data_IF_322030321994
#
_entry.id   IF_322030321994
#
_cell.length_a   1.000
_cell.length_b   1.000
_cell.length_c   1.000
_cell.angle_alpha   90.00
_cell.angle_beta   90.00
_cell.angle_gamma   90.00
#
_symmetry.space_group_name_H-M   'P 1'
#
loop_
_entity.id
_entity.type
_entity.pdbx_description
1 polymer ?
#
# COMPACT_ATOMS: atom_id res chain seq x y z
N UNK A 1 -24.62 -20.79 30.46
CA UNK A 1 -24.72 -20.19 29.09
C UNK A 1 -23.83 -20.70 28.40
N UNK A 2 -23.98 -21.07 26.64
CA UNK A 2 -23.38 -21.80 25.52
C UNK A 2 -21.88 -20.79 25.56
N UNK A 3 -21.09 -21.18 24.84
CA UNK A 3 -19.66 -20.89 24.70
C UNK A 3 -19.34 -20.87 23.41
N UNK A 4 -19.58 -19.62 22.68
CA UNK A 4 -18.74 -19.40 21.18
C UNK A 4 -18.01 -19.25 20.69
N UNK A 5 -16.85 -20.10 19.31
CA UNK A 5 -15.63 -19.50 19.53
C UNK A 5 -15.70 -18.95 18.08
N UNK A 6 -15.13 -17.90 18.19
CA UNK A 6 -14.83 -16.46 16.72
C UNK A 6 -12.52 -17.16 16.75
N UNK A 7 -12.53 -17.73 15.20
CA UNK A 7 -11.61 -16.95 14.88
C UNK A 7 -11.60 -16.57 13.35
N UNK A 8 -10.70 -15.23 13.86
CA UNK A 8 -10.93 -13.93 12.59
C UNK A 8 -9.24 -13.92 12.01
N UNK A 9 -9.17 -13.45 10.88
CA UNK A 9 -8.07 -12.56 10.44
C UNK A 9 -8.65 -11.09 10.89
N UNK A 10 -7.40 -10.37 11.82
CA UNK A 10 -7.68 -8.85 11.89
C UNK A 10 -6.42 -8.25 11.45
N UNK A 11 -6.66 -6.75 11.56
CA UNK A 11 -5.21 -6.42 11.53
C UNK A 11 -5.53 -5.01 12.70
N UNK A 12 -4.68 -4.79 13.39
CA UNK A 12 -4.24 -3.89 13.86
C UNK A 12 -4.78 -2.22 13.76
N UNK A 13 -4.94 -1.07 14.38
CA UNK A 13 -5.34 -0.10 14.43
C UNK A 13 -3.93 0.68 14.68
N UNK A 14 -4.15 2.18 14.37
CA UNK A 14 -2.61 2.83 14.59
C UNK A 14 -2.70 2.99 16.08
N UNK A 15 -3.84 2.98 16.67
CA UNK A 15 -3.48 2.84 18.07
C UNK A 15 -3.21 1.46 18.92
N UNK A 16 -3.36 0.16 17.74
CA UNK A 16 -2.72 -0.54 18.94
C UNK A 16 -1.41 -0.72 19.45
N UNK A 17 -1.56 -1.34 21.06
CA UNK A 17 0.10 -0.98 22.22
C UNK A 17 0.82 -2.02 21.32
N UNK A 18 0.53 -3.05 20.66
CA UNK A 18 1.89 -4.25 20.60
C UNK A 18 2.02 -4.38 19.03
N UNK A 19 1.06 -4.00 18.26
CA UNK A 19 1.44 -4.87 16.90
C UNK A 19 0.82 -3.55 15.78
N UNK A 20 1.93 -3.35 14.68
CA UNK A 20 1.99 -2.68 13.50
C UNK A 20 0.75 -2.88 12.88
N UNK A 21 0.21 -1.87 11.95
CA UNK A 21 -0.81 -1.10 11.65
C UNK A 21 -0.64 -2.94 9.82
N UNK A 22 0.84 -2.92 9.75
CA UNK A 22 0.79 -3.97 8.35
C UNK A 22 1.24 -5.50 8.70
N UNK A 23 0.50 -5.71 10.08
CA UNK A 23 0.81 -6.78 10.72
C UNK A 23 -0.89 -7.75 10.94
N UNK A 24 -1.30 -8.07 10.01
CA UNK A 24 -2.32 -9.08 10.23
C UNK A 24 -1.87 -10.39 11.29
N UNK A 25 -2.99 -10.69 12.12
CA UNK A 25 -3.07 -11.35 12.47
C UNK A 25 -4.18 -12.59 13.13
N UNK A 26 -4.28 -13.91 12.90
CA UNK A 26 -5.06 -14.95 13.60
C UNK A 26 -5.38 -14.33 14.83
N UNK A 27 -6.96 -13.44 15.26
CA UNK A 27 -7.35 -13.42 16.36
C UNK A 27 -8.71 -14.52 16.75
N UNK A 28 -8.42 -15.60 18.25
CA UNK A 28 -9.37 -16.54 18.41
C UNK A 28 -9.86 -15.85 19.87
N UNK A 29 -11.05 -16.50 20.23
CA UNK A 29 -12.10 -15.42 20.71
C UNK A 29 -12.88 -16.48 21.13
N UNK A 30 -12.86 -16.55 23.25
CA UNK A 30 -14.18 -18.10 23.18
C UNK A 30 -15.13 -16.63 24.00
N UNK A 31 -16.31 -16.65 23.46
CA UNK A 31 -17.53 -15.66 23.91
C UNK A 31 -18.44 -16.58 24.62
N UNK A 32 -18.62 -16.18 26.12
CA UNK A 32 -20.32 -17.17 27.08
C UNK A 32 -21.75 -15.98 26.65
N UNK A 33 -22.58 -16.09 26.15
CA UNK A 33 -23.25 -15.74 25.35
C UNK A 33 -24.72 -16.41 25.57
N UNK A 34 -26.13 -15.57 25.42
CA UNK A 34 -27.15 -16.37 25.36
C UNK A 34 -27.57 -16.82 23.79
N UNK A 35 -27.06 -16.30 23.16
CA UNK A 35 -27.36 -16.90 21.67
C UNK A 35 -25.81 -16.55 20.73
N UNK A 36 -25.70 -16.99 19.53
CA UNK A 36 -24.83 -16.36 18.60
C UNK A 36 -24.52 -14.86 18.30
N UNK A 37 -25.63 -14.27 18.15
CA UNK A 37 -25.21 -12.76 17.82
C UNK A 37 -25.31 -12.24 19.05
N UNK A 38 -25.67 -11.62 20.07
CA UNK A 38 -25.50 -11.69 21.33
C UNK A 38 -23.61 -11.86 21.81
N UNK A 39 -22.95 -12.99 21.13
CA UNK A 39 -21.74 -13.43 21.01
C UNK A 39 -21.09 -12.68 20.37
N UNK A 40 -21.31 -12.66 19.02
CA UNK A 40 -20.74 -11.83 18.41
C UNK A 40 -20.83 -10.13 18.33
N UNK A 41 -21.39 -9.85 18.53
CA UNK A 41 -21.92 -8.03 19.11
C UNK A 41 -20.56 -7.94 20.39
N UNK A 42 -21.05 -8.78 21.09
CA UNK A 42 -19.52 -8.73 22.17
C UNK A 42 -18.03 -8.78 21.90
N UNK A 43 -17.55 -10.25 21.18
CA UNK A 43 -16.17 -10.28 20.30
C UNK A 43 -16.11 -8.99 19.23
N UNK A 44 -16.82 -8.62 18.75
CA UNK A 44 -16.63 -7.09 17.91
C UNK A 44 -15.86 -5.77 18.51
N UNK A 45 -17.13 -5.56 20.00
CA UNK A 45 -16.48 -5.08 20.70
C UNK A 45 -15.38 -4.97 21.59
N UNK A 46 -15.06 -6.27 20.89
CA UNK A 46 -13.77 -6.66 21.84
C UNK A 46 -12.84 -6.43 20.86
N UNK A 47 -12.83 -6.85 19.92
CA UNK A 47 -11.77 -6.41 18.75
C UNK A 47 -11.77 -4.93 18.53
N UNK A 48 -12.69 -4.36 18.76
CA UNK A 48 -12.59 -2.49 19.31
C UNK A 48 -11.37 -2.20 19.96
N UNK A 49 -12.20 -2.82 21.13
CA UNK A 49 -11.80 -2.28 22.73
C UNK A 49 -9.98 -2.61 22.41
N UNK A 50 -9.40 -3.85 21.51
CA UNK A 50 -8.37 -4.16 21.63
C UNK A 50 -7.31 -3.60 20.61
N UNK A 51 -7.93 -2.42 19.92
CA UNK A 51 -7.48 -1.84 18.94
C UNK A 51 -7.07 -2.71 17.57
N UNK A 52 -8.29 -4.09 17.14
CA UNK A 52 -8.32 -4.47 15.85
C UNK A 52 -9.33 -4.05 15.20
N UNK A 53 -9.04 -4.08 14.10
CA UNK A 53 -9.98 -4.09 12.82
C UNK A 53 -10.46 -5.50 11.91
N UNK A 54 -11.38 -5.75 12.09
CA UNK A 54 -11.86 -7.12 11.39
C UNK A 54 -11.54 -7.30 9.78
N UNK A 55 -11.03 -8.46 9.64
CA UNK A 55 -10.64 -8.65 8.27
C UNK A 55 -11.71 -9.71 7.44
N UNK A 56 -11.74 -10.99 8.44
CA UNK A 56 -12.09 -12.11 7.32
C UNK A 56 -12.35 -13.34 8.79
N UNK A 57 -13.51 -13.92 8.65
CA UNK A 57 -13.88 -14.94 9.41
C UNK A 57 -13.30 -16.06 8.76
N UNK A 58 -12.63 -16.91 10.09
CA UNK A 58 -11.48 -18.28 9.66
C UNK A 58 -12.63 -19.29 10.92
N UNK A 59 -13.51 -18.99 11.00
CA UNK A 59 -14.54 -20.10 12.10
C UNK A 59 -15.36 -19.19 13.04
N UNK A 60 -16.46 -19.84 13.11
CA UNK A 60 -18.05 -18.92 13.87
C UNK A 60 -18.52 -20.40 14.25
N UNK A 61 -18.45 -21.21 15.54
CA UNK A 61 -19.16 -22.42 16.03
C UNK A 61 -19.25 -22.16 17.43
N UNK A 62 -20.68 -22.92 17.80
CA UNK A 62 -20.81 -22.98 19.58
C UNK A 62 -20.15 -23.99 19.71
N UNK A 63 -19.23 -24.27 20.92
CA UNK A 63 -18.53 -25.29 21.27
C UNK A 63 -19.13 -26.01 22.14
N UNK A 64 -19.06 -27.56 22.07
CA UNK A 64 -19.66 -28.19 22.99
C UNK A 64 -19.31 -29.08 24.03
N UNK A 65 -19.17 -28.59 25.00
CA UNK A 65 -18.64 -28.83 26.44
C UNK A 65 -17.84 -30.03 26.29
N UNK A 66 -18.58 -30.84 26.60
CA UNK A 66 -18.50 -32.58 26.60
C UNK A 66 -17.22 -32.90 25.44
N UNK A 67 -16.86 -32.36 24.47
CA UNK A 67 -15.76 -32.70 23.52
C UNK A 67 -14.30 -32.08 23.76
N UNK A 68 -14.96 -30.50 24.63
CA UNK A 68 -14.03 -29.48 24.58
C UNK A 68 -12.84 -30.15 26.48
N UNK A 69 -14.02 -30.94 26.85
CA UNK A 69 -13.34 -31.60 28.01
C UNK A 69 -12.68 -32.65 28.02
N UNK A 70 -13.02 -33.74 27.01
CA UNK A 70 -12.35 -34.95 25.90
C UNK A 70 -11.14 -34.75 25.62
N UNK A 71 -11.12 -33.13 24.71
CA UNK A 71 -9.91 -32.96 24.03
C UNK A 71 -9.08 -32.25 25.25
N UNK A 72 -9.55 -31.91 26.18
CA UNK A 72 -8.29 -31.40 27.41
C UNK A 72 -7.55 -30.33 26.84
N UNK A 73 -6.26 -30.33 27.57
CA UNK A 73 -5.66 -29.48 27.04
C UNK A 73 -5.53 -27.80 27.11
N UNK A 74 -4.79 -26.70 26.20
CA UNK A 74 -5.09 -25.43 26.42
C UNK A 74 -6.56 -25.20 25.84
N UNK A 75 -7.05 -25.78 24.96
CA UNK A 75 -8.47 -25.64 24.72
C UNK A 75 -9.61 -25.34 25.73
N UNK A 76 -9.11 -26.76 26.39
CA UNK A 76 -10.35 -27.24 28.06
C UNK A 76 -9.70 -25.65 28.86
N UNK A 77 -8.54 -25.06 28.79
CA UNK A 77 -7.96 -24.29 29.86
C UNK A 77 -8.67 -22.96 29.70
N UNK A 78 -8.54 -22.58 28.03
CA UNK A 78 -9.05 -21.47 27.62
C UNK A 78 -10.45 -21.32 27.39
N UNK A 79 -11.30 -22.40 27.52
CA UNK A 79 -12.56 -22.92 28.03
C UNK A 79 -13.50 -22.38 29.34
N UNK A 80 -12.48 -22.73 30.11
CA UNK A 80 -12.29 -23.09 31.71
C UNK A 80 -12.46 -20.97 32.26
N UNK A 81 -11.15 -20.36 31.36
CA UNK A 81 -11.65 -19.12 31.84
C UNK A 81 -12.60 -18.37 31.00
N UNK A 82 -12.91 -18.51 29.97
CA UNK A 82 -14.35 -17.81 29.31
C UNK A 82 -14.99 -18.15 30.38
N UNK A 83 -15.88 -19.65 30.66
CA UNK A 83 -17.00 -19.28 31.68
C UNK A 83 -16.47 -18.81 32.50
N UNK A 84 -15.25 -18.49 33.20
CA UNK A 84 -15.59 -17.81 34.60
C UNK A 84 -15.47 -16.67 34.42
N UNK A 85 -14.50 -15.79 33.02
CA UNK A 85 -14.63 -13.98 33.09
C UNK A 85 -15.66 -13.65 32.08
N UNK A 86 -16.35 -14.18 31.32
CA UNK A 86 -17.48 -13.93 30.12
C UNK A 86 -16.53 -14.32 29.24
N UNK A 87 -14.98 -14.05 28.50
CA UNK A 87 -14.47 -14.38 27.69
C UNK A 87 -13.29 -14.64 27.63
N UNK A 88 -12.65 -15.15 26.43
CA UNK A 88 -11.41 -15.29 26.58
C UNK A 88 -10.29 -14.87 25.47
N UNK A 89 -9.14 -14.88 25.25
CA UNK A 89 -8.79 -14.60 23.12
C UNK A 89 -7.78 -14.79 23.36
N UNK A 90 -6.49 -14.80 23.02
CA UNK A 90 -5.43 -15.14 21.86
C UNK A 90 -5.11 -14.76 20.54
N UNK A 91 -4.29 -14.19 20.68
CA UNK A 91 -3.78 -13.56 19.01
C UNK A 91 -2.46 -14.05 18.82
N UNK A 92 -2.58 -14.77 17.44
CA UNK A 92 -1.20 -14.83 16.72
C UNK A 92 -0.63 -14.61 15.31
N UNK A 93 0.17 -13.80 15.60
CA UNK A 93 0.48 -12.86 14.54
C UNK A 93 1.22 -13.91 13.33
N UNK A 94 0.44 -13.48 11.97
CA UNK A 94 1.19 -13.91 10.69
C UNK A 94 2.42 -13.72 10.44
N UNK A 95 3.04 -12.88 11.37
CA UNK A 95 4.28 -12.27 11.14
C UNK A 95 5.31 -13.13 11.73
N UNK A 96 6.47 -13.30 11.41
CA UNK A 96 7.67 -13.48 12.36
C UNK A 96 7.93 -12.53 13.21
N UNK A 97 8.46 -12.75 14.30
CA UNK A 97 8.40 -11.61 15.59
C UNK A 97 7.86 -10.80 15.62
N UNK A 98 6.45 -11.08 15.96
CA UNK A 98 4.86 -9.54 16.18
C UNK A 98 5.45 -9.19 17.45
N UNK A 99 6.31 -8.45 17.61
CA UNK A 99 6.44 -8.21 18.69
C UNK A 99 7.19 -6.03 19.01
N UNK A 100 7.76 -5.77 19.88
CA UNK A 100 8.81 -4.28 19.84
C UNK A 100 9.51 -4.25 18.69
N UNK A 101 10.28 -5.19 18.28
CA UNK A 101 10.85 -4.61 16.98
C UNK A 101 10.10 -5.03 15.77
N UNK A 102 9.20 -5.44 15.76
CA UNK A 102 7.90 -5.03 15.16
C UNK A 102 7.34 -3.82 13.99
N UNK A 103 7.36 -2.67 14.83
CA UNK A 103 7.09 -1.44 15.31
C UNK A 103 8.19 -1.17 14.24
N UNK A 104 9.51 -1.36 14.09
CA UNK A 104 10.37 -0.82 13.15
C UNK A 104 10.71 -1.73 12.08
N UNK A 105 9.78 -2.17 11.16
CA UNK A 105 10.62 -3.28 10.25
C UNK A 105 11.60 -2.62 9.60
N UNK A 106 12.66 -4.16 9.29
CA UNK A 106 13.50 -3.19 8.43
C UNK A 106 12.44 -2.61 6.61
N UNK A 107 12.59 -1.21 6.82
CA UNK A 107 12.23 -0.47 5.26
C UNK A 107 13.28 0.13 4.44
N UNK A 108 13.01 0.51 3.43
CA UNK A 108 14.17 1.06 2.94
C UNK A 108 13.82 3.08 3.41
N UNK A 109 14.61 3.53 2.70
CA UNK A 109 14.57 4.99 2.74
C UNK A 109 13.75 5.68 1.57
N UNK A 110 12.66 6.16 2.63
CA UNK A 110 11.84 6.62 1.63
C UNK A 110 12.01 7.34 0.63
N UNK A 111 11.69 7.42 -0.72
CA UNK A 111 12.12 8.45 -1.88
C UNK A 111 11.49 9.85 -1.25
N UNK A 112 12.03 10.94 -1.50
CA UNK A 112 10.69 12.03 -1.14
C UNK A 112 11.60 12.96 -2.50
N UNK A 113 10.99 14.15 -2.40
CA UNK A 113 11.86 15.51 -3.64
C UNK A 113 13.60 15.33 -3.46
N UNK A 114 13.89 15.11 -2.67
CA UNK A 114 15.39 15.17 -2.36
C UNK A 114 16.21 13.61 -3.25
N UNK A 115 15.84 12.79 -3.06
CA UNK A 115 15.80 11.96 -4.35
C UNK A 115 15.43 12.00 -5.57
N UNK A 116 14.85 12.92 -6.07
CA UNK A 116 14.18 12.96 -7.53
C UNK A 116 15.11 14.46 -7.72
N UNK A 117 15.72 15.41 -6.60
CA UNK A 117 17.03 16.13 -6.94
C UNK A 117 17.91 15.64 -7.40
N UNK A 118 18.57 14.37 -6.70
CA UNK A 118 19.77 13.67 -7.15
C UNK A 118 19.69 12.68 -8.25
N UNK A 119 18.76 12.73 -8.74
CA UNK A 119 18.17 11.67 -10.27
C UNK A 119 18.53 13.01 -11.36
N UNK A 120 17.78 14.62 -10.91
CA UNK A 120 17.69 15.44 -12.09
C UNK A 120 19.24 15.99 -12.14
N UNK A 121 19.58 16.07 -11.12
CA UNK A 121 20.86 16.31 -11.16
C UNK A 121 22.09 15.86 -11.70
N UNK A 122 21.91 13.99 -11.11
CA UNK A 122 22.87 12.90 -12.24
C UNK A 122 22.53 12.84 -13.08
N UNK A 123 21.38 13.47 -13.90
CA UNK A 123 21.06 13.70 -15.81
C UNK A 123 21.64 14.46 -16.12
N UNK A 124 22.40 16.11 -15.50
CA UNK A 124 22.88 16.77 -16.14
C UNK A 124 22.20 17.70 -15.67
N UNK A 125 20.56 17.82 -15.25
CA UNK A 125 19.69 18.69 -14.93
C UNK A 125 19.81 19.63 -13.81
N UNK A 126 18.85 20.66 -13.30
CA UNK A 126 19.09 21.61 -12.06
C UNK A 126 17.53 21.76 -11.51
N UNK A 127 17.17 22.49 -10.39
CA UNK A 127 15.83 22.99 -9.98
C UNK A 127 16.36 24.53 -10.45
N UNK A 128 15.00 24.91 -10.61
CA UNK A 128 14.63 26.07 -11.31
C UNK A 128 15.40 26.77 -10.12
N UNK A 129 15.62 27.97 -10.88
CA UNK A 129 16.20 29.44 -9.43
C UNK A 129 14.97 30.17 -9.19
N UNK A 130 15.04 30.91 -7.89
CA UNK A 130 13.97 31.71 -7.82
C UNK A 130 13.62 32.44 -8.64
N UNK A 131 14.64 33.26 -9.24
CA UNK A 131 13.90 34.02 -10.16
C UNK A 131 13.59 33.35 -11.47
N UNK A 132 13.82 32.67 -11.69
CA UNK A 132 12.92 31.65 -12.51
C UNK A 132 11.92 30.97 -11.97
N UNK A 133 11.47 31.17 -11.09
CA UNK A 133 10.35 30.49 -10.32
C UNK A 133 9.15 31.99 -9.92
N UNK A 134 9.52 33.09 -10.43
CA UNK A 134 8.89 34.62 -9.81
C UNK A 134 8.69 34.22 -8.39
N UNK A 135 9.58 34.15 -7.69
CA UNK A 135 9.58 33.78 -6.24
C UNK A 135 8.41 33.86 -5.61
N UNK A 136 8.19 32.78 -6.47
CA UNK A 136 6.74 31.61 -5.92
C UNK A 136 5.31 32.07 -5.90
N UNK A 137 5.43 33.29 -6.19
CA UNK A 137 4.71 33.89 -6.94
C UNK A 137 3.16 33.35 -8.15
N UNK A 138 3.87 32.29 -8.64
CA UNK A 138 3.18 31.52 -9.72
C UNK A 138 3.65 30.22 -9.45
N UNK A 139 2.31 29.42 -9.91
CA UNK A 139 2.82 27.90 -9.58
C UNK A 139 3.86 27.57 -10.68
N UNK A 140 4.81 27.27 -10.16
CA UNK A 140 5.98 26.51 -11.17
C UNK A 140 6.36 24.97 -11.31
N UNK A 141 6.97 24.81 -12.70
CA UNK A 141 7.73 23.66 -12.61
C UNK A 141 8.75 23.26 -11.65
N UNK A 142 9.87 22.48 -11.29
CA UNK A 142 10.35 22.02 -10.21
C UNK A 142 11.75 21.96 -11.19
N UNK A 143 11.82 21.90 -12.00
CA UNK A 143 13.26 21.51 -12.96
C UNK A 143 13.15 21.73 -14.37
N UNK A 144 14.53 21.92 -14.27
CA UNK A 144 15.23 22.24 -16.01
C UNK A 144 16.15 20.57 -16.57
N UNK A 145 16.27 20.00 -17.65
CA UNK A 145 16.99 19.27 -18.13
C UNK A 145 17.13 19.21 -19.58
N UNK A 146 17.95 19.69 -20.27
CA UNK A 146 18.50 19.83 -21.38
C UNK A 146 17.20 20.95 -22.24
N UNK A 147 16.43 20.32 -23.10
CA UNK A 147 15.62 21.76 -23.27
C UNK A 147 14.11 21.13 -22.75
N UNK A 148 14.23 20.65 -21.65
CA UNK A 148 12.77 20.44 -21.31
C UNK A 148 12.76 20.78 -19.55
N UNK A 149 11.52 21.43 -19.40
CA UNK A 149 11.06 22.00 -18.10
C UNK A 149 10.07 20.83 -17.67
N UNK A 150 10.29 20.34 -16.59
CA UNK A 150 10.12 19.11 -15.48
C UNK A 150 9.36 19.23 -14.18
N UNK A 151 8.29 18.59 -14.01
CA UNK A 151 7.77 19.24 -12.93
C UNK A 151 7.49 18.06 -12.26
N UNK A 152 7.87 17.67 -10.98
CA UNK A 152 7.55 16.61 -10.15
C UNK A 152 6.01 16.18 -9.09
N UNK A 153 5.77 15.30 -9.68
CA UNK A 153 4.49 14.85 -8.02
C UNK A 153 4.78 13.62 -7.39
N UNK A 154 4.80 13.65 -6.44
CA UNK A 154 4.38 12.39 -4.99
C UNK A 154 3.23 11.96 -4.52
N UNK A 155 2.94 10.86 -4.93
CA UNK A 155 1.49 10.23 -4.75
C UNK A 155 1.86 9.17 -3.21
N UNK A 156 1.69 9.78 -2.63
CA UNK A 156 1.72 9.10 -1.06
C UNK A 156 0.68 8.31 -0.75
N UNK A 157 -0.55 8.85 -1.11
CA UNK A 157 -1.41 8.33 -0.35
C UNK A 157 -2.57 6.77 -0.98
N UNK A 158 -2.86 5.83 -0.25
CA UNK A 158 -3.29 5.06 -0.55
C UNK A 158 -5.26 5.11 -0.66
N UNK A 159 -5.86 4.92 -2.38
CA UNK A 159 -6.63 5.53 -2.42
C UNK A 159 -8.05 4.86 -1.90
N UNK A 160 -7.89 3.58 -1.88
CA UNK A 160 -8.60 2.56 -1.23
C UNK A 160 -8.95 3.02 0.30
N UNK A 161 -8.18 3.46 1.53
CA UNK A 161 -7.75 4.10 2.64
C UNK A 161 -8.93 5.34 2.71
N UNK A 162 -9.27 6.31 1.65
CA UNK A 162 -10.48 7.30 1.43
C UNK A 162 -11.54 6.57 1.10
N UNK A 163 -12.46 7.36 2.22
CA UNK A 163 -14.13 7.19 2.48
C UNK A 163 -14.81 8.19 1.58
N UNK A 164 -14.36 8.41 0.94
CA UNK A 164 -15.02 8.91 -0.62
C UNK A 164 -15.13 8.20 -2.00
N UNK A 165 -14.05 6.79 -1.87
CA UNK A 165 -13.70 6.04 -2.23
C UNK A 165 -14.78 4.56 -2.47
N UNK A 166 -15.29 4.28 -1.11
CA UNK A 166 -15.38 2.69 -0.58
C UNK A 166 -16.60 2.68 -0.89
N UNK A 167 -17.82 3.58 -0.85
CA UNK A 167 -18.84 2.88 -1.77
C UNK A 167 -18.82 2.92 -3.37
N UNK A 168 -18.30 3.39 -3.99
CA UNK A 168 -17.74 2.93 -5.20
C UNK A 168 -17.24 1.82 -5.64
N UNK A 169 -16.15 1.60 -4.71
CA UNK A 169 -15.35 0.35 -5.02
C UNK A 169 -16.74 -0.83 -4.07
N UNK A 170 -17.36 -0.79 -3.03
CA UNK A 170 -18.69 -1.71 -2.65
C UNK A 170 -19.21 -1.26 -3.87
N UNK A 171 -19.86 -0.82 -4.94
CA UNK A 171 -20.70 -1.02 -5.69
C UNK A 171 -20.01 -1.55 -6.57
N UNK A 172 -19.04 -1.94 -7.57
CA UNK A 172 -18.31 -2.95 -8.23
C UNK A 172 -18.15 -4.11 -7.83
N UNK A 173 -18.17 -4.32 -6.36
CA UNK A 173 -17.33 -5.43 -6.18
C UNK A 173 -18.75 -6.05 -5.50
N UNK A 174 -19.99 -5.61 -5.13
CA UNK A 174 -20.98 -5.96 -4.06
C UNK A 174 -21.44 -7.13 -5.02
N UNK A 175 -21.85 -7.16 -6.60
CA UNK A 175 -22.78 -8.55 -7.48
C UNK A 175 -21.86 -10.04 -7.29
N UNK A 176 -20.50 -9.44 -6.74
CA UNK A 176 -19.77 -10.75 -7.28
C UNK A 176 -19.61 -11.73 -6.30
N UNK A 177 -20.43 -10.64 -4.83
CA UNK A 177 -20.06 -11.69 -3.30
C UNK A 177 -21.37 -11.46 -3.16
N UNK A 178 -22.43 -11.86 -3.40
CA UNK A 178 -23.72 -11.43 -2.88
C UNK A 178 -24.20 -12.41 -1.46
N UNK A 179 -23.62 -12.88 -1.32
CA UNK A 179 -23.95 -14.37 -0.01
C UNK A 179 -22.83 -14.01 0.59
N UNK A 180 -21.84 -13.21 0.99
CA UNK A 180 -20.52 -13.23 1.55
C UNK A 180 -20.66 -12.37 2.60
N UNK A 181 -20.32 -12.14 3.66
CA UNK A 181 -19.84 -11.16 4.63
C UNK A 181 -19.15 -10.37 4.42
N UNK A 182 -17.56 -11.23 3.79
CA UNK A 182 -16.71 -10.89 3.63
C UNK A 182 -16.42 -10.67 2.21
N UNK A 183 -16.36 -9.64 1.39
CA UNK A 183 -15.73 -9.51 -0.05
C UNK A 183 -14.24 -8.85 0.03
N UNK A 184 -13.93 -9.73 -1.11
CA UNK A 184 -12.86 -9.08 -1.03
C UNK A 184 -12.52 -8.21 -2.69
N UNK A 185 -11.42 -7.37 -2.57
CA UNK A 185 -11.54 -6.41 -3.58
C UNK A 185 -9.92 -7.04 -4.27
N UNK A 186 -10.54 -8.05 -4.96
CA UNK A 186 -9.49 -8.83 -6.14
C UNK A 186 -10.00 -8.37 -7.55
N UNK A 187 -9.36 -7.57 -7.95
CA UNK A 187 -9.89 -7.15 -9.61
C UNK A 187 -9.78 -8.03 -10.72
N UNK A 188 -8.88 -9.16 -10.62
CA UNK A 188 -8.87 -10.12 -11.14
C UNK A 188 -10.85 -11.22 -11.70
N UNK A 189 -11.40 -10.46 -10.15
CA UNK A 189 -12.57 -10.99 -10.78
C UNK A 189 -13.76 -10.19 -11.43
N UNK A 190 -13.63 -9.45 -11.70
CA UNK A 190 -14.27 -7.98 -12.33
C UNK A 190 -14.45 -8.51 -14.36
N UNK A 191 -15.63 -8.37 -14.50
CA UNK A 191 -16.17 -7.76 -15.85
C UNK A 191 -14.93 -7.00 -16.11
N UNK A 192 -14.61 -7.14 -17.75
CA UNK A 192 -14.06 -5.93 -18.27
C UNK A 192 -14.62 -4.45 -18.19
N UNK A 193 -15.96 -4.44 -18.44
CA UNK A 193 -16.97 -2.78 -18.42
C UNK A 193 -16.41 -2.46 -16.42
N UNK A 194 -16.64 -3.52 -15.81
CA UNK A 194 -16.62 -3.29 -13.80
C UNK A 194 -15.10 -3.09 -13.89
N UNK A 195 -13.96 -4.12 -14.44
CA UNK A 195 -12.60 -3.60 -14.40
C UNK A 195 -12.53 -2.07 -14.84
N UNK A 196 -12.55 -1.38 -15.81
CA UNK A 196 -12.64 -0.12 -16.12
C UNK A 196 -13.04 0.50 -15.58
N UNK A 197 -14.63 0.54 -14.82
CA UNK A 197 -14.68 1.56 -13.86
C UNK A 197 -13.87 1.61 -12.27
N UNK A 198 -13.57 0.11 -12.06
CA UNK A 198 -12.52 0.10 -10.91
C UNK A 198 -11.05 1.10 -10.88
N UNK A 199 -10.57 0.74 -12.06
CA UNK A 199 -9.74 1.59 -12.90
C UNK A 199 -9.83 3.24 -13.13
N UNK A 200 -11.04 3.51 -13.52
CA UNK A 200 -11.33 4.68 -13.55
C UNK A 200 -11.71 5.54 -12.08
N UNK A 201 -12.10 4.94 -11.16
CA UNK A 201 -12.02 5.41 -9.53
C UNK A 201 -10.04 5.72 -9.53
N UNK A 202 -9.87 4.76 -9.74
CA UNK A 202 -8.42 4.68 -8.78
C UNK A 202 -6.84 5.72 -10.10
N UNK A 203 -7.86 6.00 -11.13
CA UNK A 203 -7.12 7.19 -11.67
C UNK A 203 -7.23 8.66 -11.59
N UNK A 204 -8.07 8.71 -11.21
CA UNK A 204 -8.85 10.03 -10.68
C UNK A 204 -7.42 11.02 -10.21
N UNK A 205 -7.42 10.88 -9.14
CA UNK A 205 -5.94 11.44 -8.13
C UNK A 205 -4.84 11.55 -8.73
N UNK A 206 -4.54 10.64 -10.04
CA UNK A 206 -3.22 10.69 -10.66
C UNK A 206 -3.76 11.94 -11.84
N UNK A 207 -4.12 11.53 -12.50
CA UNK A 207 -4.94 12.12 -13.41
C UNK A 207 -5.12 14.09 -13.14
N UNK A 208 -6.00 14.14 -11.74
CA UNK A 208 -5.66 15.48 -11.32
C UNK A 208 -4.56 16.12 -11.31
N UNK A 209 -3.33 15.43 -10.44
CA UNK A 209 -1.86 15.83 -10.62
C UNK A 209 -1.08 15.94 -11.61
N UNK A 210 -1.36 15.26 -12.43
CA UNK A 210 -0.93 15.14 -14.01
C UNK A 210 -1.75 16.62 -14.76
N UNK A 211 -2.83 16.76 -14.61
CA UNK A 211 -3.47 18.21 -14.88
C UNK A 211 -2.71 19.70 -14.52
N UNK A 212 -2.47 19.42 -13.01
CA UNK A 212 -1.51 20.08 -12.23
C UNK A 212 -0.08 20.73 -12.90
N UNK A 213 0.43 19.46 -13.19
CA UNK A 213 1.33 19.24 -13.46
C UNK A 213 1.76 19.98 -14.84
N UNK A 214 0.70 19.59 -15.55
CA UNK A 214 0.94 20.52 -16.93
C UNK A 214 0.76 21.70 -17.36
N UNK A 215 -0.16 22.40 -15.85
CA UNK A 215 -0.33 23.81 -15.92
C UNK A 215 0.71 24.41 -15.65
N UNK A 216 1.75 23.88 -14.49
CA UNK A 216 2.83 24.22 -14.12
C UNK A 216 3.96 24.78 -15.09
N UNK A 217 4.25 23.35 -15.59
CA UNK A 217 5.33 23.38 -17.15
C UNK A 217 4.81 24.27 -18.17
N UNK A 218 3.86 24.58 -18.43
CA UNK A 218 2.89 25.41 -18.82
C UNK A 218 3.15 27.34 -18.56
N UNK A 219 3.02 26.98 -17.51
CA UNK A 219 3.06 28.63 -16.68
C UNK A 219 5.13 29.10 -17.03
N UNK A 220 5.94 28.11 -16.43
CA UNK A 220 6.93 28.26 -16.67
C UNK A 220 7.69 28.03 -18.06
N UNK A 221 7.39 27.34 -19.04
CA UNK A 221 7.92 27.60 -20.71
C UNK A 221 7.44 28.88 -20.85
N UNK A 222 6.27 29.45 -20.85
CA UNK A 222 5.84 30.74 -21.11
C UNK A 222 6.41 32.26 -19.93
N UNK A 223 7.07 31.93 -19.14
CA UNK A 223 7.93 32.63 -18.38
C UNK A 223 8.88 32.84 -18.84
N UNK A 224 9.89 31.41 -18.72
CA UNK A 224 11.20 31.36 -19.20
C UNK A 224 11.53 31.58 -20.94
N UNK A 225 10.57 32.64 -21.54
CA UNK A 225 10.25 32.49 -22.70
C UNK A 225 11.86 31.81 -23.88
N UNK A 226 11.46 30.70 -23.47
CA UNK A 226 12.57 28.97 -24.05
C UNK A 226 11.30 28.99 -25.00
N UNK A 227 11.52 29.47 -26.46
CA UNK A 227 11.32 29.26 -27.48
C UNK A 227 11.78 27.79 -28.04
N UNK A 228 10.53 26.66 -28.17
CA UNK A 228 10.69 25.36 -28.54
C UNK A 228 10.95 24.06 -27.47
N UNK A 229 10.64 24.73 -26.19
CA UNK A 229 10.73 23.78 -24.81
C UNK A 229 9.75 23.19 -24.89
N UNK A 230 10.05 21.73 -24.50
CA UNK A 230 8.69 21.17 -24.07
C UNK A 230 8.76 20.75 -22.78
N UNK A 231 7.44 20.23 -22.10
CA UNK A 231 7.59 19.40 -20.99
C UNK A 231 7.68 17.83 -21.02
N UNK A 232 8.36 17.87 -19.30
CA UNK A 232 8.60 16.43 -18.97
C UNK A 232 7.33 16.21 -17.55
N UNK A 233 6.95 14.77 -17.24
CA UNK A 233 6.54 14.75 -15.40
C UNK A 233 7.58 13.38 -15.36
N UNK A 234 7.54 13.57 -13.87
CA UNK A 234 8.38 12.70 -13.01
C UNK A 234 7.10 12.77 -11.98
N UNK A 235 6.42 11.07 -12.07
CA UNK A 235 5.82 10.86 -11.05
C UNK A 235 6.23 10.08 -10.19
N UNK A 236 6.27 9.70 -8.95
CA UNK A 236 6.89 8.80 -7.82
C UNK A 236 5.61 8.47 -7.47
N UNK A 237 5.62 7.14 -7.17
CA UNK A 237 4.16 6.78 -5.91
C UNK A 237 5.13 6.10 -5.00
N UNK A 238 5.02 6.60 -4.19
CA UNK A 238 5.79 6.47 -2.94
C UNK A 238 4.37 5.62 -1.75
N UNK A 239 3.40 5.55 -1.97
CA UNK A 239 2.18 4.71 -1.08
C UNK A 239 1.33 4.18 -1.48
N UNK A 240 0.63 4.46 -2.92
CA UNK A 240 -0.19 4.35 -3.25
C UNK A 240 -0.39 2.54 -3.66
N UNK A 241 0.07 1.55 -2.66
CA UNK A 241 0.30 0.08 -2.93
C UNK A 241 -0.95 -0.78 -3.40
N UNK A 242 -2.16 -0.88 -3.50
CA UNK A 242 -2.93 -0.94 -4.58
C UNK A 242 -2.76 -0.92 -5.81
N UNK A 243 -1.97 -0.35 -6.57
CA UNK A 243 -2.05 0.61 -7.52
C UNK A 243 -0.88 -0.26 -7.98
N UNK A 244 -0.70 -1.34 -9.27
CA UNK A 244 0.30 -1.64 -9.70
C UNK A 244 1.53 -0.52 -10.58
N UNK A 245 2.82 -0.65 -10.37
CA UNK A 245 3.69 -0.36 -11.61
C UNK A 245 2.92 -0.34 -12.89
N UNK A 246 2.83 -1.07 -13.83
CA UNK A 246 2.11 -1.18 -14.67
C UNK A 246 0.70 -0.41 -15.22
N UNK A 247 -0.19 -1.07 -13.94
CA UNK A 247 -1.80 0.50 -14.08
C UNK A 247 -1.24 1.58 -14.07
N UNK A 248 -0.31 2.21 -13.13
CA UNK A 248 0.49 3.30 -13.11
C UNK A 248 0.47 4.57 -14.07
N UNK A 249 1.93 3.60 -14.74
CA UNK A 249 1.89 3.94 -15.95
C UNK A 249 1.15 3.97 -17.15
N UNK A 250 0.30 3.21 -17.52
CA UNK A 250 -0.71 3.71 -18.12
C UNK A 250 -1.21 4.58 -17.73
N UNK A 251 -2.27 4.62 -17.20
CA UNK A 251 -2.69 5.73 -16.51
C UNK A 251 -1.65 7.14 -16.57
N UNK A 252 -0.47 7.31 -16.00
CA UNK A 252 0.06 8.39 -16.70
C UNK A 252 0.09 8.73 -18.34
N UNK A 253 0.50 7.76 -18.86
CA UNK A 253 0.61 7.88 -20.65
C UNK A 253 -0.78 8.61 -20.82
N UNK A 254 -2.06 7.51 -20.64
CA UNK A 254 -3.36 7.81 -21.09
C UNK A 254 -3.35 9.54 -20.57
N UNK A 255 -3.29 9.66 -19.47
CA UNK A 255 -3.23 11.23 -19.05
C UNK A 255 -2.55 12.60 -19.64
N UNK A 256 -2.01 12.17 -20.10
CA UNK A 256 -0.51 13.02 -20.83
C UNK A 256 -0.84 12.48 -22.67
N UNK A 257 -1.51 11.83 -22.51
CA UNK A 257 -1.73 11.56 -24.40
C UNK A 257 -2.04 12.62 -25.42
N UNK A 258 -3.16 13.19 -24.89
CA UNK A 258 -3.41 14.21 -25.54
C UNK A 258 -2.81 15.79 -25.42
N UNK A 259 -1.57 15.62 -24.37
CA UNK A 259 -1.03 17.24 -24.21
C UNK A 259 0.15 17.40 -25.32
N UNK A 260 0.17 18.77 -26.04
CA UNK A 260 1.05 18.95 -27.21
C UNK A 260 2.20 19.45 -26.12
N UNK A 261 2.34 19.60 -25.13
CA UNK A 261 3.16 20.26 -24.35
C UNK A 261 4.53 19.19 -23.90
N UNK A 262 3.37 17.96 -23.36
CA UNK A 262 4.01 16.89 -22.36
C UNK A 262 4.48 16.13 -23.43
N UNK A 263 6.45 16.26 -23.56
CA UNK A 263 7.07 14.90 -24.36
C UNK A 263 7.05 13.68 -23.80
N UNK A 264 6.99 13.48 -22.36
CA UNK A 264 7.38 12.25 -21.73
C UNK A 264 6.81 12.57 -20.33
N UNK A 265 6.56 11.70 -20.01
CA UNK A 265 6.17 10.66 -18.43
C UNK A 265 7.29 9.86 -18.02
N UNK A 266 7.93 9.97 -16.89
CA UNK A 266 8.71 8.97 -15.92
C UNK A 266 7.80 8.58 -14.65
N UNK A 267 7.92 7.22 -14.65
CA UNK A 267 7.04 7.00 -13.67
C UNK A 267 7.89 5.97 -12.70
N UNK A 268 8.32 6.66 -11.80
CA UNK A 268 8.51 5.63 -10.48
C UNK A 268 8.09 5.17 -9.47
N UNK A 269 7.90 3.80 -9.20
CA UNK A 269 7.39 3.42 -7.96
C UNK A 269 8.30 2.57 -7.14
N UNK A 270 7.58 2.84 -5.70
CA UNK A 270 8.34 2.08 -4.40
C UNK A 270 7.62 1.56 -3.50
N UNK A 271 7.81 0.33 -3.51
CA UNK A 271 6.50 -0.31 -2.78
C UNK A 271 7.54 -1.46 -1.60
N UNK A 272 7.29 -1.55 -0.18
CA UNK A 272 7.82 -2.35 0.45
C UNK A 272 6.95 -3.56 1.17
N UNK A 273 7.16 -5.04 1.41
CA UNK A 273 6.56 -5.43 2.16
C UNK A 273 7.01 -6.31 2.81
N UNK A 274 6.97 -6.97 4.09
CA UNK A 274 7.32 -7.58 4.90
C UNK A 274 6.43 -9.01 5.42
N UNK A 275 7.06 -10.16 5.56
CA UNK A 275 6.80 -11.39 6.38
C UNK A 275 7.18 -11.01 7.92
N UNK A 276 7.73 -10.17 8.64
CA UNK A 276 8.30 -10.03 9.71
C UNK A 276 9.95 -10.27 9.68
N UNK A 277 10.43 -10.80 9.04
CA UNK A 277 11.85 -11.58 9.01
C UNK A 277 12.53 -11.05 7.58
N UNK A 278 11.55 -11.14 6.52
CA UNK A 278 12.08 -10.73 4.87
C UNK A 278 11.38 -9.48 4.67
N UNK A 279 12.41 -8.56 3.95
CA UNK A 279 11.41 -7.49 3.46
C UNK A 279 11.42 -7.56 2.00
N UNK A 280 10.20 -7.39 1.45
CA UNK A 280 10.78 -7.40 -0.12
C UNK A 280 10.52 -5.79 -0.60
N UNK A 281 11.06 -5.46 -1.47
CA UNK A 281 11.19 -4.04 -2.04
C UNK A 281 11.51 -4.00 -3.46
N UNK A 282 10.40 -3.50 -4.07
CA UNK A 282 9.72 -3.09 -5.30
C UNK A 282 10.15 -1.42 -5.62
N UNK A 283 11.34 -1.39 -6.46
CA UNK A 283 11.51 -0.14 -7.09
C UNK A 283 11.88 0.08 -8.61
N UNK A 284 10.65 0.35 -9.05
CA UNK A 284 10.39 0.03 -10.66
C UNK A 284 10.65 1.46 -10.92
N UNK A 285 11.45 1.99 -12.35
CA UNK A 285 11.33 2.83 -13.41
C UNK A 285 10.57 1.95 -14.45
N UNK A 286 9.77 3.57 -14.79
CA UNK A 286 9.33 3.65 -16.55
C UNK A 286 9.40 5.30 -17.07
N UNK A 287 9.63 4.76 -18.37
CA UNK A 287 9.89 3.70 -19.50
C UNK A 287 10.77 2.88 -19.29
N UNK A 288 10.57 1.45 -19.27
CA UNK A 288 11.80 0.19 -18.82
C UNK A 288 13.08 0.06 -19.84
N UNK A 289 12.56 0.68 -21.73
CA UNK A 289 13.17 1.22 -22.16
C UNK A 289 13.15 2.69 -22.94
N UNK A 290 13.96 3.48 -22.49
CA UNK A 290 13.94 4.77 -22.94
C UNK A 290 14.01 5.37 -23.86
N UNK A 291 13.33 6.01 -24.60
CA UNK A 291 13.73 6.07 -26.26
C UNK A 291 14.41 7.38 -26.52
N UNK A 292 14.13 8.98 -25.94
CA UNK A 292 14.73 10.07 -25.91
C UNK A 292 15.96 10.06 -25.14
N UNK A 293 16.90 11.32 -25.56
CA UNK A 293 18.23 11.28 -24.75
C UNK A 293 18.09 11.29 -23.52
N UNK A 294 17.17 12.56 -23.05
CA UNK A 294 16.86 13.08 -21.75
C UNK A 294 15.80 11.81 -20.68
N UNK A 295 15.58 10.80 -21.50
CA UNK A 295 14.88 9.94 -20.53
C UNK A 295 15.87 8.95 -20.86
N UNK A 296 17.25 8.62 -21.32
CA UNK A 296 18.01 7.69 -20.74
C UNK A 296 18.85 8.39 -19.61
N UNK A 297 19.45 10.07 -19.82
CA UNK A 297 19.86 10.40 -18.58
C UNK A 297 19.31 10.10 -17.33
N UNK A 298 17.81 10.36 -17.60
CA UNK A 298 17.34 10.17 -16.26
C UNK A 298 17.47 8.53 -15.31
N UNK A 299 17.03 7.42 -16.53
CA UNK A 299 17.17 6.19 -15.80
C UNK A 299 18.56 6.38 -15.49
N UNK A 300 19.40 6.39 -16.49
CA UNK A 300 21.04 6.22 -16.05
C UNK A 300 21.44 6.37 -14.37
N UNK A 301 20.98 7.77 -14.38
CA UNK A 301 20.97 8.71 -12.74
C UNK A 301 19.94 7.83 -11.94
N UNK A 302 19.01 8.13 -12.03
CA UNK A 302 17.97 6.71 -11.40
C UNK A 302 18.51 5.57 -10.79
N UNK A 303 19.19 4.63 -11.61
CA UNK A 303 19.87 3.26 -11.53
C UNK A 303 21.15 3.75 -10.42
N UNK A 304 21.68 4.79 -10.47
CA UNK A 304 23.36 5.09 -9.99
C UNK A 304 22.39 5.83 -8.22
N UNK A 305 21.45 6.15 -8.05
CA UNK A 305 20.67 7.49 -7.05
C UNK A 305 20.59 5.63 -6.17
N UNK A 306 19.76 4.72 -7.07
CA UNK A 306 19.05 3.78 -6.48
C UNK A 306 20.16 2.96 -5.74
N UNK A 307 20.92 2.75 -6.44
CA UNK A 307 22.22 2.40 -5.91
C UNK A 307 23.02 2.85 -4.64
N UNK A 308 23.73 3.74 -4.78
CA UNK A 308 23.53 4.44 -3.57
C UNK A 308 22.94 4.41 -2.49
N UNK A 309 21.70 4.43 -2.39
CA UNK A 309 20.82 4.55 -1.58
C UNK A 309 20.72 2.90 -0.69
N UNK A 310 20.83 1.98 -1.82
CA UNK A 310 21.02 0.76 -1.01
C UNK A 310 21.83 0.69 -0.46
N UNK A 311 22.90 0.98 -1.27
CA UNK A 311 24.64 0.63 -0.28
C UNK A 311 24.39 1.19 1.02
N UNK A 312 24.35 3.03 1.09
CA UNK A 312 24.15 3.36 1.89
C UNK A 312 23.57 2.58 3.07
N UNK A 313 22.31 2.32 3.08
CA UNK A 313 21.36 1.57 3.88
C UNK A 313 22.34 0.21 4.42
N UNK A 314 22.77 -0.15 3.27
CA UNK A 314 23.56 -1.21 3.68
C UNK A 314 24.55 -0.92 4.75
N UNK A 315 25.21 -0.22 4.40
CA UNK A 315 26.38 0.53 5.45
C UNK A 315 25.72 0.95 6.63
N UNK A 316 24.66 1.41 6.85
CA UNK A 316 23.59 1.42 7.84
C UNK A 316 23.73 0.40 8.70
N UNK A 317 23.60 -0.82 8.53
CA UNK A 317 22.84 -1.99 8.45
C UNK A 317 21.83 -2.47 8.54
N UNK A 318 20.51 -1.91 7.68
CA UNK A 318 19.73 -2.13 7.16
C UNK A 318 18.74 -1.73 8.85
N UNK A 319 19.31 -0.99 9.14
CA UNK A 319 18.76 -0.32 10.70
C UNK A 319 17.18 0.31 9.90
N UNK A 320 16.44 0.18 11.28
CA UNK A 320 14.70 0.53 11.27
C UNK A 320 14.76 2.15 11.16
N UNK A 321 14.32 2.86 10.12
CA UNK A 321 13.84 4.08 11.02
C UNK A 321 12.39 4.88 10.78
N UNK A 322 11.24 5.61 11.18
CA UNK A 322 10.40 5.63 11.18
C UNK A 322 10.39 6.80 9.79
N UNK A 323 11.30 7.48 9.80
CA UNK A 323 11.40 8.08 8.11
C UNK A 323 11.42 7.29 7.24
N UNK A 324 11.40 5.74 7.09
CA UNK A 324 11.84 4.92 5.96
C UNK A 324 10.29 5.35 5.14
N UNK A 325 10.27 4.20 3.99
CA UNK A 325 9.47 3.48 2.95
C UNK A 325 8.61 3.28 4.07
N UNK A 326 6.87 3.24 4.25
CA UNK A 326 5.45 2.71 5.15
C UNK A 326 5.92 1.16 3.91
N UNK A 327 5.52 0.35 4.99
CA UNK A 327 5.26 -1.05 4.70
C UNK A 327 3.66 -1.07 4.08
N UNK A 328 3.19 -2.28 2.85
CA UNK A 328 1.60 -1.78 2.20
C UNK A 328 0.91 -2.63 3.47
N UNK A 329 0.10 -1.73 4.02
CA UNK A 329 -1.27 -2.37 4.57
C UNK A 329 -2.12 -2.68 4.45
N UNK A 330 -3.06 -3.43 4.76
CA UNK A 330 -4.20 -3.98 4.05
C UNK A 330 -5.46 -2.98 4.66
N UNK A 331 -6.14 -2.66 3.87
CA UNK A 331 -7.34 -1.87 3.65
C UNK A 331 -8.56 -2.32 3.76
N UNK A 332 -9.41 -2.30 4.60
CA UNK A 332 -11.06 -2.56 4.79
C UNK A 332 -11.74 -1.89 5.36
N UNK A 333 -13.07 -1.59 5.07
CA UNK A 333 -14.26 -1.06 5.16
C UNK A 333 -15.52 -1.70 5.33
N UNK A 334 -16.57 -1.33 6.35
CA UNK A 334 -17.65 -1.37 5.70
C UNK A 334 -19.03 -0.82 5.31
N UNK A 335 -19.47 -1.10 4.32
CA UNK A 335 -20.36 -0.86 3.45
C UNK A 335 -21.67 -2.24 3.38
N UNK A 336 -23.43 -1.25 3.66
CA UNK A 336 -24.17 -2.48 3.53
C UNK A 336 -24.34 -3.99 4.36
N UNK A 337 -23.64 -3.81 5.80
CA UNK A 337 -23.20 -4.50 6.10
C UNK A 337 -22.36 -6.02 5.60
N UNK A 338 -21.59 -5.41 4.95
CA UNK A 338 -20.47 -6.21 4.47
C UNK A 338 -18.71 -5.78 4.72
N UNK A 339 -17.98 -6.12 4.56
CA UNK A 339 -16.40 -6.31 5.14
C UNK A 339 -15.96 -6.19 3.69
N UNK A 340 -15.59 -5.26 2.83
CA UNK A 340 -14.69 -4.82 1.69
C UNK A 340 -13.53 -5.15 2.40
N UNK A 341 -12.29 -5.95 1.62
CA UNK A 341 -10.76 -5.99 2.24
C UNK A 341 -10.54 -6.25 0.97
N UNK A 342 -9.01 -5.46 1.10
CA UNK A 342 -7.93 -5.34 -0.02
C UNK A 342 -6.69 -5.93 0.92
N UNK A 343 -5.86 -6.45 0.29
CA UNK A 343 -4.66 -7.06 1.28
C UNK A 343 -3.67 -7.11 0.14
N UNK A 344 -2.38 -6.83 0.51
CA UNK A 344 -0.77 -6.32 -0.26
C UNK A 344 -0.58 -7.90 -0.12
N UNK A 345 -1.25 -8.66 0.85
CA UNK A 345 -0.33 -10.25 1.28
C UNK A 345 0.87 -9.80 2.02
N UNK A 346 1.55 -11.36 2.24
CA UNK A 346 2.88 -11.30 3.10
C UNK A 346 3.81 -11.25 2.02
N UNK A 347 5.23 -10.64 2.34
CA UNK A 347 6.40 -11.32 1.82
C UNK A 347 6.81 -12.63 1.54
N UNK A 348 7.32 -13.54 0.31
CA UNK A 348 7.36 -14.96 0.33
C UNK A 348 8.39 -14.77 1.49
N UNK A 349 8.52 -16.05 1.99
CA UNK A 349 9.88 -16.92 2.87
C UNK A 349 10.90 -17.05 1.73
N UNK A 350 12.30 -15.99 1.83
CA UNK A 350 13.31 -16.48 1.28
C UNK A 350 13.62 -18.07 1.00
N UNK A 351 13.30 -18.98 2.09
CA UNK A 351 13.83 -20.37 2.50
C UNK A 351 12.71 -21.10 1.33
N UNK A 352 11.36 -20.83 0.87
CA UNK A 352 10.95 -21.27 -0.49
C UNK A 352 11.66 -20.70 -1.74
N UNK A 353 12.24 -20.61 -1.99
CA UNK A 353 12.46 -20.21 -3.74
C UNK A 353 14.52 -21.17 -3.49
N UNK A 354 14.50 -21.70 -2.51
CA UNK A 354 15.58 -22.75 -2.43
C UNK A 354 15.11 -24.62 -3.03
N UNK A 355 13.63 -24.57 -2.53
CA UNK A 355 12.87 -25.95 -3.18
C UNK A 355 12.77 -26.20 -4.34
N UNK A 356 12.56 -24.80 -4.99
CA UNK A 356 12.00 -24.42 -6.26
C UNK A 356 13.16 -24.66 -7.30
N UNK A 357 14.31 -24.52 -7.07
CA UNK A 357 15.49 -24.36 -7.79
C UNK A 357 16.13 -26.13 -7.79
N UNK A 358 15.97 -26.79 -6.70
CA UNK A 358 16.13 -28.03 -6.44
C UNK A 358 15.25 -28.99 -7.45
N UNK A 359 14.30 -29.01 -8.04
CA UNK A 359 13.06 -29.30 -8.44
C UNK A 359 13.31 -29.05 -9.98
N UNK A 360 14.99 -29.28 -10.78
CA UNK A 360 14.84 -29.24 -12.19
C UNK A 360 15.68 -30.43 -12.33
N UNK A 361 14.62 -31.83 -13.37
CA UNK A 361 15.88 -32.85 -13.73
C UNK A 361 17.25 -32.20 -14.35
#
# INVERSE_FOLDING_TARGET
MPVYRFAVRAQPTANNPKYATWQPASFLAFIVAEDGFSAEQRFFASLTRLHWKFLEWKLRDELIEDRIREAGGEMLEAYNVAVKRGQWYRVDSEHFMADVMARHPMSPPRPDESFLDKIVVGAGGRRLTDAERDNDETENADYVLDEFVIEAKDIQEERLSKQECHYKIAEIFWPYFEEDAVVPIEPSVLSEADWHRYVEILSKPIERRIEKACSQVKSTVGQMQTVGWKGGIILLNSGYCSLTHKLFEQIAANAVANSRLIEFVVCITTQAQSNGFDCYMNWQFSPKQPSSKTTKKLFKAYDRVLHQVMTDWAHEGFLPNPSHQPLAEPVSFEYGGKTFVWDPGMAPFSSRQIGEVMERP
#
